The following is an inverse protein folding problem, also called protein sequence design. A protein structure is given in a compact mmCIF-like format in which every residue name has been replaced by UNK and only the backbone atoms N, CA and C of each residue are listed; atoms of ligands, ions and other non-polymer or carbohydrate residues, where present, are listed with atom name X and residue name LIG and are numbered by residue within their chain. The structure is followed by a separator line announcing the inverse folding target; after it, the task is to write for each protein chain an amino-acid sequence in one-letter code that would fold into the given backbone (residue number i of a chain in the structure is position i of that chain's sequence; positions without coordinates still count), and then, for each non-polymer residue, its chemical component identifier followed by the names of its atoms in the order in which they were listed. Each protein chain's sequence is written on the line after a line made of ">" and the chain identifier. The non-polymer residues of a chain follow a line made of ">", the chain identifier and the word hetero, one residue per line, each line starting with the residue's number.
data_IF_906875183848
#
_entry.id   IF_906875183848
#
_cell.length_a   1.000
_cell.length_b   1.000
_cell.length_c   1.000
_cell.angle_alpha   90.00
_cell.angle_beta   90.00
_cell.angle_gamma   90.00
#
_symmetry.space_group_name_H-M   'P 1'
#
loop_
_entity.id
_entity.type
_entity.pdbx_description
1 polymer ?
#
# COMPACT_ATOMS: atom_id res chain seq x y z
N UNK A 1 -20.05 -4.88 -45.22
CA UNK A 1 -18.74 -5.95 -45.27
C UNK A 1 -17.34 -5.53 -45.47
N UNK A 2 -16.59 -5.60 -44.65
CA UNK A 2 -14.93 -5.13 -45.04
C UNK A 2 -13.71 -6.30 -44.03
N UNK A 3 -12.71 -6.05 -44.89
CA UNK A 3 -12.25 -7.52 -44.43
C UNK A 3 -11.14 -7.32 -43.23
N UNK A 4 -10.96 -9.06 -42.89
CA UNK A 4 -10.41 -9.87 -41.97
C UNK A 4 -8.65 -9.04 -42.31
N UNK A 5 -8.32 -8.78 -41.56
CA UNK A 5 -6.61 -8.71 -41.83
C UNK A 5 -6.08 -9.54 -40.65
N UNK A 6 -5.83 -10.94 -41.20
CA UNK A 6 -5.13 -11.75 -40.21
C UNK A 6 -3.50 -11.59 -40.71
N UNK A 7 -2.44 -11.18 -40.26
CA UNK A 7 -0.93 -11.53 -39.97
C UNK A 7 -0.87 -12.18 -38.87
N UNK A 8 -0.26 -13.38 -39.97
CA UNK A 8 0.32 -14.80 -38.81
C UNK A 8 2.08 -14.44 -38.83
N UNK A 9 2.86 -13.86 -38.15
CA UNK A 9 4.39 -14.41 -38.26
C UNK A 9 4.77 -15.56 -37.47
N UNK A 10 5.16 -16.39 -38.22
CA UNK A 10 5.42 -17.54 -36.94
C UNK A 10 7.59 -17.63 -37.18
N UNK A 11 7.58 -17.97 -35.87
CA UNK A 11 8.95 -18.68 -35.87
C UNK A 11 10.04 -18.81 -36.77
N UNK A 12 11.08 -18.34 -36.21
CA UNK A 12 12.98 -18.77 -36.32
C UNK A 12 13.07 -18.83 -34.18
N UNK A 13 13.29 -19.90 -34.02
CA UNK A 13 14.40 -21.29 -33.21
C UNK A 13 15.34 -22.21 -33.90
N UNK A 14 16.51 -22.89 -33.62
CA UNK A 14 17.31 -22.45 -32.21
C UNK A 14 18.82 -22.54 -32.44
N UNK A 15 19.71 -22.08 -31.98
CA UNK A 15 21.49 -22.56 -31.52
C UNK A 15 21.42 -22.37 -30.22
N UNK A 16 21.92 -22.78 -29.32
CA UNK A 16 22.56 -23.80 -28.95
C UNK A 16 24.15 -24.03 -28.77
N UNK A 17 24.59 -24.25 -27.31
CA UNK A 17 26.11 -24.79 -26.98
C UNK A 17 26.52 -23.73 -26.04
N UNK A 18 27.00 -23.39 -24.70
CA UNK A 18 27.89 -25.29 -24.30
C UNK A 18 27.64 -25.49 -22.80
N UNK A 19 27.45 -26.52 -22.19
CA UNK A 19 27.97 -26.51 -20.63
C UNK A 19 29.13 -26.44 -20.35
N UNK A 20 29.86 -25.77 -19.33
CA UNK A 20 30.71 -26.52 -18.13
C UNK A 20 30.86 -26.08 -16.71
N UNK A 21 31.20 -26.69 -15.71
CA UNK A 21 31.01 -26.12 -13.91
C UNK A 21 30.39 -26.64 -13.30
N UNK A 22 30.09 -28.09 -12.98
CA UNK A 22 29.88 -28.13 -11.70
C UNK A 22 30.96 -28.26 -10.88
N UNK A 23 31.11 -26.96 -9.50
CA UNK A 23 30.64 -27.85 -8.14
C UNK A 23 30.74 -26.88 -6.72
N UNK A 24 30.01 -27.58 -6.19
CA UNK A 24 30.26 -27.34 -4.22
C UNK A 24 29.31 -26.19 -3.83
N UNK A 25 28.40 -26.09 -3.34
CA UNK A 25 27.62 -25.97 -2.36
C UNK A 25 28.61 -26.40 -0.71
N UNK A 26 28.71 -25.33 0.29
CA UNK A 26 28.04 -25.77 1.50
C UNK A 26 27.55 -24.61 1.97
N UNK A 27 26.70 -25.19 2.85
CA UNK A 27 25.55 -24.61 3.68
C UNK A 27 25.95 -23.49 4.35
N UNK A 28 25.05 -22.71 4.94
CA UNK A 28 25.25 -21.75 5.90
C UNK A 28 25.04 -22.35 7.57
N UNK A 29 25.92 -21.97 8.28
CA UNK A 29 24.81 -21.87 9.80
C UNK A 29 26.21 -21.15 10.66
N UNK A 30 26.12 -19.87 11.06
CA UNK A 30 26.72 -19.98 12.63
C UNK A 30 25.33 -20.15 13.40
N UNK A 31 25.86 -21.12 15.06
CA UNK A 31 25.39 -20.68 16.06
C UNK A 31 26.59 -21.19 17.24
N UNK A 32 26.40 -20.48 18.35
CA UNK A 32 27.19 -20.60 19.44
C UNK A 32 26.67 -21.45 20.52
N UNK A 33 26.46 -22.27 21.02
CA UNK A 33 26.66 -22.50 22.81
C UNK A 33 25.37 -22.34 23.71
N UNK A 34 25.00 -22.76 24.21
CA UNK A 34 24.62 -23.22 25.72
C UNK A 34 23.11 -22.55 25.91
N UNK A 35 22.13 -24.09 26.16
CA UNK A 35 21.80 -24.23 27.57
C UNK A 35 21.28 -23.56 28.97
N UNK A 36 20.32 -23.27 29.34
CA UNK A 36 19.64 -23.03 30.52
C UNK A 36 18.39 -22.79 30.60
N UNK A 37 17.50 -23.93 31.09
CA UNK A 37 16.18 -24.44 31.93
C UNK A 37 15.46 -23.22 32.27
N UNK A 38 14.04 -23.99 32.36
CA UNK A 38 12.94 -22.96 32.73
C UNK A 38 12.69 -23.47 34.36
N UNK A 39 11.96 -22.45 35.20
CA UNK A 39 10.86 -22.91 35.57
C UNK A 39 9.78 -21.51 36.31
N UNK A 40 8.31 -21.65 36.23
CA UNK A 40 7.50 -21.24 37.06
C UNK A 40 7.08 -20.10 38.01
N UNK A 41 5.76 -19.44 37.18
CA UNK A 41 4.69 -18.87 38.13
C UNK A 41 4.79 -18.26 39.12
N UNK A 42 4.57 -17.18 39.51
CA UNK A 42 2.97 -16.70 39.66
C UNK A 42 2.20 -15.24 40.14
N UNK A 43 0.88 -15.40 39.77
CA UNK A 43 -0.49 -14.45 40.33
C UNK A 43 -0.46 -13.46 41.28
N UNK A 44 -1.24 -12.83 40.99
CA UNK A 44 -2.01 -11.93 42.09
C UNK A 44 -2.03 -10.40 42.88
N UNK A 45 -2.88 -9.96 42.24
CA UNK A 45 -3.47 -8.53 43.44
C UNK A 45 -3.48 -7.21 43.31
N UNK A 46 -3.89 -5.95 42.66
CA UNK A 46 -4.98 -5.24 43.33
C UNK A 46 -4.35 -4.17 43.88
N UNK A 47 -4.86 -2.92 42.73
CA UNK A 47 -5.50 -1.86 42.74
C UNK A 47 -5.26 -1.35 44.06
N UNK A 48 -5.27 0.40 43.78
CA UNK A 48 -5.85 1.34 44.60
C UNK A 48 -6.06 3.02 43.25
N UNK A 49 -6.97 3.30 43.31
CA UNK A 49 -7.34 4.46 42.55
C UNK A 49 -6.60 5.68 42.88
N UNK A 50 -6.01 6.16 42.12
CA UNK A 50 -6.06 8.14 42.25
C UNK A 50 -6.61 8.30 41.14
N UNK A 51 -7.15 9.73 41.48
CA UNK A 51 -8.01 10.49 40.50
C UNK A 51 -7.05 11.71 40.34
N UNK A 52 -7.01 11.50 38.68
CA UNK A 52 -6.00 12.73 38.37
C UNK A 52 -6.86 12.87 36.83
N UNK A 53 -7.23 14.26 36.79
CA UNK A 53 -8.05 15.34 35.52
C UNK A 53 -7.39 14.91 34.72
N UNK A 54 -7.10 14.15 34.09
CA UNK A 54 -6.54 14.02 32.39
C UNK A 54 -8.19 14.60 31.56
N UNK A 55 -7.65 15.70 30.57
CA UNK A 55 -7.84 16.23 29.29
C UNK A 55 -7.23 14.89 28.46
N UNK A 56 -8.10 13.55 28.26
CA UNK A 56 -7.49 13.22 27.43
C UNK A 56 -7.12 13.75 26.19
N UNK A 57 -6.17 13.81 25.07
CA UNK A 57 -6.16 14.15 24.12
C UNK A 57 -6.44 13.02 23.34
N UNK A 58 -7.66 13.20 22.94
CA UNK A 58 -8.05 11.87 22.56
C UNK A 58 -7.30 11.55 20.93
N UNK A 59 -6.45 11.40 20.53
CA UNK A 59 -5.01 11.11 20.01
C UNK A 59 -5.70 9.64 18.85
N UNK A 60 -5.97 9.89 18.02
CA UNK A 60 -6.00 8.10 17.06
C UNK A 60 -4.97 7.91 16.63
N UNK A 61 -4.85 6.78 16.95
CA UNK A 61 -4.04 6.09 15.74
C UNK A 61 -4.10 6.03 14.70
N UNK A 62 -3.17 6.36 13.34
CA UNK A 62 -3.75 5.66 11.63
C UNK A 62 -2.65 4.97 11.04
N UNK A 63 -2.62 3.98 10.30
CA UNK A 63 -1.68 3.33 9.92
C UNK A 63 -1.41 4.26 8.08
N UNK A 64 0.21 4.16 7.86
CA UNK A 64 0.60 4.65 6.53
C UNK A 64 1.34 3.70 6.16
N UNK A 65 0.79 3.35 4.75
CA UNK A 65 1.63 2.51 3.96
C UNK A 65 2.37 3.11 2.81
N UNK A 66 3.67 2.61 2.88
CA UNK A 66 5.10 3.29 1.77
C UNK A 66 5.42 1.51 1.12
N UNK A 67 6.10 2.27 0.16
CA UNK A 67 7.33 1.30 -0.15
C UNK A 67 8.52 0.99 0.90
N UNK A 68 8.87 -0.69 0.51
CA UNK A 68 10.12 -0.91 0.94
C UNK A 68 10.90 -0.99 -0.55
N UNK A 69 12.09 0.35 -0.71
CA UNK A 69 13.08 0.28 -1.81
C UNK A 69 14.55 -0.65 -1.93
N UNK A 70 13.97 -1.54 -1.13
CA UNK A 70 14.81 -2.62 -1.43
C UNK A 70 14.32 -4.31 -1.53
N UNK A 71 13.03 -4.22 -1.47
CA UNK A 71 11.97 -5.51 -1.43
C UNK A 71 11.09 -5.29 -2.19
N UNK A 72 10.47 -4.54 -2.82
CA UNK A 72 9.03 -4.29 -3.81
C UNK A 72 7.89 -4.73 -2.61
N UNK A 73 8.05 -4.38 -1.22
CA UNK A 73 7.03 -4.63 -0.29
C UNK A 73 6.46 -3.43 0.33
N UNK A 74 5.04 -3.50 0.68
CA UNK A 74 4.29 -2.27 1.28
C UNK A 74 4.79 -2.68 2.98
N UNK A 75 5.61 -1.96 3.49
CA UNK A 75 5.56 -1.32 5.10
C UNK A 75 4.48 -0.26 5.82
N UNK A 76 4.31 -0.94 6.70
CA UNK A 76 3.86 0.17 7.39
C UNK A 76 3.97 1.29 8.41
N UNK A 77 3.88 2.33 8.60
CA UNK A 77 4.17 3.39 10.23
C UNK A 77 2.71 3.57 11.09
N UNK A 78 2.94 3.56 12.12
CA UNK A 78 1.55 3.92 12.64
C UNK A 78 1.93 5.67 12.80
N UNK A 79 1.33 6.51 12.63
CA UNK A 79 1.03 7.99 13.18
C UNK A 79 -0.07 8.18 14.10
N UNK A 80 0.08 9.66 15.00
CA UNK A 80 -0.26 10.01 15.91
C UNK A 80 -1.27 11.33 15.67
N UNK A 81 -2.90 10.98 15.21
CA UNK A 81 -3.37 12.16 14.89
C UNK A 81 -4.28 12.73 15.75
N UNK A 82 -4.60 13.89 15.48
CA UNK A 82 -5.76 14.64 16.70
C UNK A 82 -6.89 14.57 16.31
N UNK A 83 -7.21 14.27 15.04
CA UNK A 83 -8.54 14.04 14.52
C UNK A 83 -8.14 13.10 13.19
N UNK A 84 -8.85 11.79 12.64
CA UNK A 84 -8.86 11.07 11.65
C UNK A 84 -9.39 11.96 10.04
N UNK A 85 -8.90 12.37 9.30
CA UNK A 85 -9.80 13.18 8.13
C UNK A 85 -8.50 12.68 6.70
N UNK A 86 -9.17 12.98 5.70
CA UNK A 86 -9.03 12.11 4.48
C UNK A 86 -7.35 13.36 4.30
N UNK A 87 -7.59 14.86 4.99
CA UNK A 87 -6.34 15.79 4.66
C UNK A 87 -5.53 15.22 5.77
N UNK A 88 -5.83 14.60 6.85
CA UNK A 88 -4.63 14.15 7.89
C UNK A 88 -3.82 13.02 6.95
N UNK A 89 -4.33 12.15 6.31
CA UNK A 89 -3.97 10.85 5.85
C UNK A 89 -3.17 11.39 4.73
N UNK A 90 -4.05 12.63 3.98
CA UNK A 90 -2.86 12.80 2.68
C UNK A 90 -1.83 13.68 3.16
N UNK A 91 -1.87 14.30 3.92
CA UNK A 91 -0.43 15.34 4.90
C UNK A 91 0.60 14.13 5.32
N UNK A 92 -0.04 13.13 5.69
CA UNK A 92 0.79 12.02 6.48
C UNK A 92 1.48 11.29 4.81
N UNK A 93 0.92 11.00 3.64
CA UNK A 93 1.08 10.14 2.91
C UNK A 93 2.25 11.20 2.07
N UNK A 94 2.01 12.46 2.10
CA UNK A 94 3.12 13.66 1.53
C UNK A 94 4.58 13.75 2.34
N UNK A 95 4.07 13.77 4.23
CA UNK A 95 5.26 13.33 4.49
C UNK A 95 5.34 12.29 4.30
N UNK A 96 5.92 11.25 4.31
CA UNK A 96 6.24 9.62 3.63
C UNK A 96 6.73 10.22 2.42
N UNK A 97 6.67 10.72 1.41
CA UNK A 97 7.13 10.88 0.21
C UNK A 97 6.03 10.07 -0.69
N UNK A 98 5.47 9.34 -0.48
CA UNK A 98 4.28 8.94 -0.95
C UNK A 98 3.11 9.65 -2.50
N UNK A 99 3.14 10.98 -1.60
CA UNK A 99 2.75 11.80 -2.41
C UNK A 99 3.45 13.01 -2.85
N UNK A 100 3.44 14.05 -4.41
CA UNK A 100 4.24 14.34 -4.58
C UNK A 100 3.95 16.24 -3.92
N UNK A 101 4.93 16.77 -3.38
CA UNK A 101 4.48 17.81 -2.17
C UNK A 101 3.84 18.93 -2.89
N UNK A 102 3.67 19.22 -4.65
CA UNK A 102 3.18 19.80 -5.11
C UNK A 102 1.25 19.58 -5.32
N UNK A 103 0.91 17.88 -5.10
CA UNK A 103 0.06 17.37 -5.03
C UNK A 103 -1.23 18.11 -4.14
N UNK A 104 -2.49 18.49 -4.09
CA UNK A 104 -3.35 18.27 -3.35
C UNK A 104 -4.63 17.52 -3.53
N UNK A 105 -5.07 17.17 -2.20
CA UNK A 105 -6.42 16.96 -2.33
C UNK A 105 -7.66 17.45 -2.82
N UNK A 106 -8.04 17.33 -3.79
CA UNK A 106 -9.33 17.95 -4.63
C UNK A 106 -10.37 17.48 -3.48
N UNK A 107 -10.80 16.43 -3.22
CA UNK A 107 -12.07 15.64 -3.14
C UNK A 107 -11.43 14.20 -2.12
N UNK A 108 -12.24 13.97 -0.64
CA UNK A 108 -12.42 12.72 -0.30
C UNK A 108 -14.10 12.40 -0.03
N UNK A 109 -14.99 10.92 -0.74
CA UNK A 109 -15.93 10.99 -0.39
C UNK A 109 -16.55 9.35 0.21
N UNK A 110 -16.91 9.32 0.79
CA UNK A 110 -17.00 7.93 0.77
C UNK A 110 -18.94 7.56 0.89
N UNK A 111 -19.06 6.30 0.35
CA UNK A 111 -20.20 5.85 0.13
C UNK A 111 -20.61 4.60 0.24
N UNK A 112 -22.10 4.01 0.69
CA UNK A 112 -22.17 2.78 0.11
C UNK A 112 -22.75 2.12 -1.32
N UNK A 113 -22.15 0.79 -1.83
CA UNK A 113 -22.42 1.10 -3.17
C UNK A 113 -23.96 0.30 -3.32
N UNK A 114 -24.44 -0.24 -4.09
CA UNK A 114 -25.59 -1.24 -4.70
C UNK A 114 -25.79 -2.96 -4.04
N UNK A 115 -24.15 -3.42 -3.98
CA UNK A 115 -23.91 -4.36 -2.96
C UNK A 115 -23.65 -4.63 -2.28
N UNK A 116 -23.86 -3.50 -1.38
CA UNK A 116 -23.38 -2.98 0.03
C UNK A 116 -22.32 -3.16 0.74
N UNK A 117 -21.04 -2.81 -0.51
CA UNK A 117 -19.49 -2.69 -0.14
C UNK A 117 -19.68 -0.90 0.51
N UNK A 118 -18.65 -0.89 1.55
CA UNK A 118 -17.87 0.18 1.78
C UNK A 118 -16.78 0.62 0.44
N UNK A 119 -17.21 2.28 0.00
CA UNK A 119 -16.18 2.90 -1.52
C UNK A 119 -16.22 4.06 -1.19
N UNK A 120 -14.77 3.80 -1.38
CA UNK A 120 -14.03 5.53 -0.95
C UNK A 120 -13.92 5.65 -2.60
N UNK A 121 -13.67 7.27 -2.84
CA UNK A 121 -13.18 7.98 -4.09
C UNK A 121 -12.16 9.55 -4.18
N UNK A 122 -11.59 8.86 -3.59
CA UNK A 122 -10.14 10.22 -3.67
C UNK A 122 -9.64 11.02 -4.92
N UNK A 123 -9.72 12.08 -4.91
CA UNK A 123 -9.74 12.93 -6.23
C UNK A 123 -8.56 13.87 -5.92
N UNK A 124 -7.41 13.75 -6.63
CA UNK A 124 -6.45 14.51 -6.68
C UNK A 124 -6.17 15.80 -7.36
N UNK A 125 -5.37 16.90 -7.26
CA UNK A 125 -4.93 17.45 -8.62
C UNK A 125 -4.06 16.75 -9.24
N UNK A 126 -3.96 17.74 -10.40
CA UNK A 126 -3.34 17.08 -11.92
C UNK A 126 -1.32 16.96 -11.47
N UNK A 127 -1.00 17.55 -10.22
CA UNK A 127 0.19 17.84 -9.76
C UNK A 127 0.24 16.66 -9.02
N UNK A 128 -0.23 15.53 -9.08
CA UNK A 128 -0.60 14.06 -8.75
C UNK A 128 0.77 13.22 -9.64
N UNK A 129 0.67 13.99 -10.91
CA UNK A 129 1.79 13.23 -11.62
C UNK A 129 2.85 13.82 -12.41
N UNK A 130 3.27 14.96 -10.79
CA UNK A 130 4.42 15.37 -10.91
C UNK A 130 5.61 14.49 -10.64
N UNK A 131 5.52 13.09 -10.63
CA UNK A 131 6.77 12.07 -10.51
C UNK A 131 7.34 11.22 -11.44
N UNK A 132 8.33 11.01 -11.19
CA UNK A 132 9.65 10.41 -12.10
C UNK A 132 9.62 8.67 -11.69
N UNK A 133 8.58 8.03 -11.36
CA UNK A 133 8.76 6.97 -11.52
C UNK A 133 8.47 5.52 -13.03
N UNK A 134 8.99 4.76 -12.57
CA UNK A 134 8.84 3.32 -13.44
C UNK A 134 7.35 3.13 -12.87
N UNK A 135 6.75 1.52 -13.76
CA UNK A 135 5.57 1.25 -13.97
C UNK A 135 5.96 0.53 -11.80
N UNK A 136 7.44 -0.47 -11.70
CA UNK A 136 6.36 -0.89 -10.37
C UNK A 136 6.67 -0.39 -9.34
N UNK A 137 7.23 0.95 -9.30
CA UNK A 137 7.80 2.22 -8.25
C UNK A 137 6.09 3.01 -8.42
N UNK A 138 5.61 3.11 -9.35
CA UNK A 138 4.19 3.30 -9.51
C UNK A 138 3.00 2.85 -9.49
N UNK A 139 3.02 1.38 -8.96
CA UNK A 139 2.11 0.53 -8.71
C UNK A 139 1.97 0.60 -7.03
N UNK A 140 3.68 0.33 -6.44
CA UNK A 140 3.81 0.83 -4.83
C UNK A 140 3.00 1.78 -4.95
N UNK A 141 3.37 3.28 -5.37
CA UNK A 141 2.89 4.83 -5.10
C UNK A 141 0.97 4.22 -4.68
N UNK A 142 1.00 3.72 -5.78
CA UNK A 142 -0.82 3.68 -5.84
C UNK A 142 -1.89 2.96 -5.07
N UNK A 143 -0.51 1.54 -4.38
CA UNK A 143 -1.04 0.65 -3.50
C UNK A 143 -0.92 1.29 -1.98
N UNK A 144 0.22 2.08 -2.06
CA UNK A 144 0.41 2.66 -0.77
C UNK A 144 -0.68 3.59 -0.56
N UNK A 145 -0.82 4.14 -1.36
CA UNK A 145 -2.21 5.38 -1.01
C UNK A 145 -3.50 4.41 -0.74
N UNK A 146 -4.01 3.58 -1.60
CA UNK A 146 -5.36 2.77 -1.53
C UNK A 146 -5.15 1.72 -0.36
N UNK A 147 -3.77 1.10 0.19
CA UNK A 147 -4.23 0.10 1.59
C UNK A 147 -4.24 1.24 2.22
N UNK A 148 -3.85 2.37 2.89
CA UNK A 148 -3.51 3.44 3.49
C UNK A 148 -5.42 4.29 3.34
N UNK A 149 -6.09 4.36 2.75
CA UNK A 149 -7.56 5.13 2.74
C UNK A 149 -8.36 3.79 3.06
N UNK A 150 -8.01 2.83 2.43
CA UNK A 150 -8.89 1.10 2.65
C UNK A 150 -8.96 0.75 4.61
N UNK A 151 -7.81 0.86 4.36
CA UNK A 151 -7.67 0.58 6.50
C UNK A 151 -8.28 1.71 7.32
N UNK A 152 -7.99 3.07 6.80
CA UNK A 152 -8.30 4.17 8.26
C UNK A 152 -9.69 4.09 8.18
N UNK A 153 -10.18 4.46 6.69
CA UNK A 153 -11.56 4.61 6.80
C UNK A 153 -12.68 2.78 6.86
N UNK A 154 -12.08 1.90 7.14
CA UNK A 154 -12.45 1.04 6.46
C UNK A 154 -13.59 0.52 5.83
N UNK A 155 -12.77 1.07 4.63
CA UNK A 155 -13.40 0.85 3.33
C UNK A 155 -13.32 -0.87 2.62
N UNK A 156 -14.29 -1.23 2.01
CA UNK A 156 -14.16 -2.41 1.24
C UNK A 156 -13.11 -1.98 -0.41
N UNK A 157 -13.36 -0.84 -0.42
CA UNK A 157 -12.57 -0.49 -1.95
C UNK A 157 -12.04 0.97 -2.00
N UNK A 158 -11.55 1.43 -2.90
CA UNK A 158 -11.18 2.52 -3.17
C UNK A 158 -10.51 2.95 -4.54
N UNK A 159 -10.99 3.97 -5.34
CA UNK A 159 -10.69 4.65 -6.85
C UNK A 159 -10.11 5.79 -6.21
N UNK A 160 -9.09 6.13 -7.45
CA UNK A 160 -8.36 6.95 -7.38
C UNK A 160 -9.02 7.54 -8.89
N UNK A 161 -9.11 9.21 -8.59
CA UNK A 161 -9.28 9.86 -9.73
C UNK A 161 -8.14 11.28 -9.37
N UNK A 162 -7.88 11.91 -10.58
CA UNK A 162 -7.15 12.99 -10.86
C UNK A 162 -7.69 14.09 -11.62
N UNK A 163 -8.06 15.18 -11.20
CA UNK A 163 -8.59 16.56 -11.60
C UNK A 163 -10.05 15.90 -12.46
N UNK A 164 -10.68 14.78 -11.61
CA UNK A 164 -11.87 14.44 -11.45
C UNK A 164 -12.14 12.99 -13.00
N UNK A 165 -11.27 13.34 -13.25
CA UNK A 165 -11.03 11.79 -14.51
C UNK A 165 -9.83 10.15 -13.71
N UNK A 166 -10.51 9.28 -14.27
CA UNK A 166 -10.19 7.92 -14.24
C UNK A 166 -7.99 7.78 -13.63
N UNK A 167 -7.75 7.41 -13.11
CA UNK A 167 -6.32 7.17 -13.21
C UNK A 167 -5.58 6.94 -14.21
N UNK A 168 -5.09 7.09 -15.08
CA UNK A 168 -4.22 7.36 -16.04
C UNK A 168 -2.87 7.89 -16.61
N UNK A 169 -1.66 6.93 -16.66
CA UNK A 169 -0.41 7.39 -16.94
C UNK A 169 0.28 6.83 -17.91
N UNK A 170 1.38 6.78 -18.88
CA UNK A 170 1.92 5.82 -19.23
C UNK A 170 2.70 4.55 -19.08
N UNK A 171 1.63 3.80 -17.85
CA UNK A 171 2.21 2.60 -17.73
C UNK A 171 1.09 2.10 -16.88
N UNK A 172 -0.21 2.54 -16.48
CA UNK A 172 -1.36 2.17 -15.70
C UNK A 172 -2.39 2.82 -16.56
N UNK A 173 -3.50 2.23 -16.72
CA UNK A 173 -4.98 2.70 -17.10
C UNK A 173 -5.74 2.08 -16.59
N UNK A 174 -6.91 3.23 -15.75
CA UNK A 174 -8.06 2.16 -15.08
C UNK A 174 -9.27 2.91 -16.12
N UNK A 175 -10.09 2.30 -15.53
CA UNK A 175 -11.68 2.17 -16.24
C UNK A 175 -12.49 2.45 -15.19
N UNK A 176 -13.53 2.89 -16.03
CA UNK A 176 -15.12 3.04 -14.75
C UNK A 176 -15.10 2.52 -13.82
N UNK A 177 -15.18 1.18 -14.01
CA UNK A 177 -15.36 -0.04 -12.60
C UNK A 177 -14.09 -0.31 -12.39
N UNK A 178 -13.33 0.39 -12.00
CA UNK A 178 -11.89 -0.61 -11.71
C UNK A 178 -11.98 0.05 -9.95
N UNK A 179 -11.35 -0.44 -9.21
CA UNK A 179 -11.18 -0.44 -8.04
C UNK A 179 -10.11 -0.73 -7.23
N UNK A 180 -9.40 -0.11 -6.64
CA UNK A 180 -8.48 -0.84 -5.29
C UNK A 180 -9.42 -1.60 -4.57
N UNK A 181 -8.97 -2.88 -4.32
CA UNK A 181 -10.09 -3.98 -3.61
C UNK A 181 -9.18 -4.53 -1.78
N UNK A 182 -10.30 -4.35 -0.87
CA UNK A 182 -9.28 -4.64 0.59
C UNK A 182 -8.73 -5.97 0.35
N UNK A 183 -9.22 -6.91 -0.10
CA UNK A 183 -8.86 -8.66 -0.44
C UNK A 183 -7.34 -8.53 -1.32
N UNK A 184 -7.24 -7.20 -2.26
CA UNK A 184 -6.16 -7.51 -3.30
C UNK A 184 -4.13 -7.36 -1.91
N UNK A 185 -4.87 -6.92 -0.56
CA UNK A 185 -3.74 -6.64 0.25
C UNK A 185 -3.59 -7.47 1.09
N UNK A 186 -4.11 -8.37 0.91
CA UNK A 186 -3.84 -9.48 2.31
C UNK A 186 -2.52 -10.75 1.97
#
# INVERSE_FOLDING_TARGET
>A
MLKKIIVIFTFIIPFLALCSGCSNIPDSAKEASITSKIPISSNVSNNKKDTSKNNESNNIIATIYTSDIDSENLINKKVTLKELTAESIFEELKNCDVVTKGTKLNKFESYIDSSNNSVGVINFSKEFYDFNLGSSFEVMMLDSIAKTYIENFNLDKLKILVDGQEYESGHILFQKDDYFMKESFN
#
